data_IF_918344845408
#
_entry.id   IF_918344845408
#
_cell.length_a   1.000
_cell.length_b   1.000
_cell.length_c   1.000
_cell.angle_alpha   90.00
_cell.angle_beta   90.00
_cell.angle_gamma   90.00
#
_symmetry.space_group_name_H-M   'P 1'
#
loop_
_entity.id
_entity.type
_entity.pdbx_description
1 polymer ?
#
# COMPACT_ATOMS: atom_id res chain seq x y z
N UNK A 1 -22.15 2.07 11.24
CA UNK A 1 -21.09 3.25 10.78
C UNK A 1 -21.10 4.07 9.98
N UNK A 2 -20.49 5.52 10.21
CA UNK A 2 -20.61 6.49 9.27
C UNK A 2 -18.90 6.37 8.53
N UNK A 3 -19.79 6.12 7.31
CA UNK A 3 -18.11 6.84 6.34
C UNK A 3 -17.47 7.81 6.68
N UNK A 4 -16.49 8.15 6.94
CA UNK A 4 -15.01 8.84 7.21
C UNK A 4 -14.71 9.31 5.91
N UNK A 5 -14.94 11.03 5.03
CA UNK A 5 -14.18 10.66 4.15
C UNK A 5 -12.47 11.04 4.47
N UNK A 6 -11.94 9.79 3.65
CA UNK A 6 -10.22 9.99 3.59
C UNK A 6 -9.87 10.24 1.88
N UNK A 7 -8.71 10.69 1.80
CA UNK A 7 -7.67 11.29 1.08
C UNK A 7 -6.55 10.68 0.74
N UNK A 8 -5.83 10.12 0.07
CA UNK A 8 -4.44 9.87 0.05
C UNK A 8 -3.33 11.17 -0.34
N UNK A 9 -2.62 11.04 0.53
CA UNK A 9 -1.40 12.37 0.12
C UNK A 9 -1.09 12.39 -1.53
N UNK A 10 -1.23 11.23 -2.19
CA UNK A 10 -0.70 11.84 -3.15
C UNK A 10 -1.49 12.59 -4.20
N UNK A 11 -2.93 11.94 -4.25
CA UNK A 11 -3.63 12.90 -4.65
C UNK A 11 -3.98 14.30 -4.59
N UNK A 12 -3.59 14.45 -3.37
CA UNK A 12 -3.76 15.93 -3.21
C UNK A 12 -1.59 16.53 -4.04
N UNK A 13 -1.39 15.98 -4.51
CA UNK A 13 -0.15 16.83 -5.12
C UNK A 13 0.96 15.68 -5.12
N UNK A 14 2.33 16.06 -5.84
CA UNK A 14 3.56 15.35 -5.56
C UNK A 14 4.43 16.14 -4.84
N UNK A 15 5.12 15.33 -3.86
CA UNK A 15 6.24 16.84 -3.63
C UNK A 15 6.89 16.98 -4.01
N UNK A 16 7.32 16.51 -4.98
CA UNK A 16 8.20 17.22 -6.32
C UNK A 16 7.83 17.50 -7.63
N UNK A 17 6.61 18.04 -7.06
CA UNK A 17 5.99 18.84 -8.04
C UNK A 17 5.86 20.11 -7.48
N UNK A 18 6.23 20.48 -5.75
CA UNK A 18 6.42 21.73 -5.52
C UNK A 18 5.42 21.62 -4.32
N UNK A 19 4.54 20.24 -4.37
CA UNK A 19 3.36 19.94 -3.00
C UNK A 19 3.70 19.98 -1.94
N UNK A 20 4.04 20.69 -0.80
CA UNK A 20 4.52 20.58 0.37
C UNK A 20 3.29 19.84 0.95
N UNK A 21 3.63 19.28 2.25
CA UNK A 21 2.87 18.30 2.98
C UNK A 21 1.71 18.95 4.08
N UNK A 22 2.30 20.56 4.28
CA UNK A 22 1.44 21.44 5.35
C UNK A 22 -0.02 21.43 3.85
N UNK A 23 0.59 22.10 2.63
CA UNK A 23 -0.42 22.80 1.87
C UNK A 23 -1.28 21.46 1.58
N UNK A 24 -0.97 20.33 1.28
CA UNK A 24 -1.90 18.78 1.19
C UNK A 24 -2.62 19.14 2.54
N UNK A 25 -2.29 18.75 3.50
CA UNK A 25 -3.58 19.09 4.96
C UNK A 25 -4.14 20.05 4.93
N UNK A 26 -4.01 21.66 4.88
CA UNK A 26 -4.62 22.62 4.69
C UNK A 26 -5.73 22.43 3.76
N UNK A 27 -5.37 22.27 2.64
CA UNK A 27 -6.36 21.76 1.53
C UNK A 27 -7.49 20.67 1.91
N UNK A 28 -6.91 19.39 2.47
CA UNK A 28 -7.76 18.50 3.22
C UNK A 28 -9.06 18.79 3.98
N UNK A 29 -7.99 19.94 5.05
CA UNK A 29 -8.89 19.98 5.99
C UNK A 29 -10.13 20.96 5.45
N UNK A 30 -9.77 21.61 4.76
CA UNK A 30 -10.53 23.01 3.84
C UNK A 30 -11.58 22.37 3.23
N UNK A 31 -11.64 21.25 2.53
CA UNK A 31 -12.31 20.36 1.94
C UNK A 31 -13.70 19.46 3.03
N UNK A 32 -13.05 19.79 4.11
CA UNK A 32 -13.62 18.95 5.26
C UNK A 32 -13.50 16.64 4.83
N UNK A 33 -11.96 16.93 4.52
CA UNK A 33 -11.57 15.58 4.74
C UNK A 33 -11.48 15.33 6.08
N UNK A 34 -11.87 14.27 6.83
CA UNK A 34 -11.27 13.87 8.12
C UNK A 34 -10.68 12.45 8.38
N UNK A 35 -10.07 11.94 7.20
CA UNK A 35 -8.46 11.39 7.08
C UNK A 35 -7.38 11.26 6.06
N UNK A 36 -6.12 10.78 5.94
CA UNK A 36 -5.50 10.97 4.99
C UNK A 36 -4.38 9.29 4.84
N UNK A 37 -4.92 8.79 3.62
CA UNK A 37 -3.47 7.92 3.64
C UNK A 37 -2.51 8.51 3.56
N UNK A 38 -1.65 7.66 4.61
CA UNK A 38 0.05 8.57 3.89
C UNK A 38 0.98 8.08 3.05
N UNK A 39 1.40 8.55 1.98
CA UNK A 39 2.21 8.50 1.04
C UNK A 39 3.92 8.48 1.44
N UNK A 40 4.58 7.07 1.65
CA UNK A 40 5.93 6.93 2.51
C UNK A 40 6.92 8.06 1.83
N UNK A 41 7.18 8.67 0.33
CA UNK A 41 7.23 9.66 -0.31
C UNK A 41 6.96 11.06 0.71
N UNK A 42 5.75 11.43 1.24
CA UNK A 42 5.47 12.34 1.69
C UNK A 42 6.11 12.64 3.09
N UNK A 43 6.46 11.35 3.63
CA UNK A 43 7.37 11.23 5.10
C UNK A 43 8.73 11.27 4.72
N UNK A 44 8.86 10.90 3.39
CA UNK A 44 10.57 11.25 3.19
C UNK A 44 11.09 12.26 3.02
N UNK A 45 9.68 13.20 1.87
CA UNK A 45 9.80 14.44 1.62
C UNK A 45 10.58 15.61 3.00
N UNK A 46 9.37 15.06 3.95
CA UNK A 46 9.13 15.93 5.41
C UNK A 46 10.69 15.86 6.22
N UNK A 47 11.18 14.29 5.86
CA UNK A 47 12.05 14.07 6.65
C UNK A 47 13.31 14.66 5.98
N UNK A 48 13.69 14.94 4.62
CA UNK A 48 14.66 15.63 4.24
C UNK A 48 14.41 17.30 4.79
N UNK A 49 13.33 17.91 4.95
CA UNK A 49 13.51 19.52 5.66
C UNK A 49 13.96 20.37 4.22
N UNK A 50 13.59 20.43 3.10
CA UNK A 50 14.59 21.03 1.99
C UNK A 50 15.75 20.93 1.29
N UNK A 51 16.24 20.11 2.39
CA UNK A 51 17.85 19.91 2.02
C UNK A 51 18.27 18.59 0.68
N UNK A 52 18.12 19.32 -0.23
CA UNK A 52 18.21 18.59 -1.60
C UNK A 52 19.35 18.21 -1.67
N UNK A 53 20.65 18.18 -0.80
CA UNK A 53 21.97 16.93 -0.68
C UNK A 53 21.85 16.10 -0.30
N UNK A 54 20.84 15.59 0.30
CA UNK A 54 19.89 14.42 0.56
C UNK A 54 19.76 13.44 -0.29
N UNK A 55 19.92 13.94 -1.20
CA UNK A 55 19.26 12.77 -2.57
C UNK A 55 20.04 10.99 -2.44
N UNK A 56 21.01 11.24 -2.38
CA UNK A 56 21.76 10.12 -2.99
C UNK A 56 21.65 8.86 -2.07
N UNK A 57 21.77 8.70 -0.83
CA UNK A 57 21.02 7.99 0.42
C UNK A 57 19.47 7.95 0.82
N UNK A 58 18.85 8.84 0.58
CA UNK A 58 17.65 9.02 1.21
C UNK A 58 17.77 9.86 2.85
N UNK A 59 16.72 10.09 3.55
CA UNK A 59 16.93 10.61 4.66
C UNK A 59 16.94 9.59 5.81
N UNK A 60 17.56 9.79 6.41
CA UNK A 60 18.39 8.47 8.12
C UNK A 60 17.24 8.13 8.79
N UNK A 61 16.75 7.28 9.54
CA UNK A 61 16.04 6.42 10.33
C UNK A 61 15.68 7.55 11.12
N UNK A 62 16.67 8.33 11.80
CA UNK A 62 16.32 9.25 12.95
C UNK A 62 15.56 10.59 12.01
N UNK A 63 15.85 10.89 11.00
CA UNK A 63 15.43 12.20 10.36
C UNK A 63 13.74 11.32 9.80
N UNK A 64 13.78 10.46 9.36
CA UNK A 64 12.25 9.46 9.27
C UNK A 64 11.54 9.87 10.35
N UNK A 65 11.97 9.13 11.91
CA UNK A 65 11.21 9.06 12.99
C UNK A 65 10.96 10.45 12.90
N UNK A 66 11.55 11.62 12.87
CA UNK A 66 11.57 12.81 13.28
C UNK A 66 9.83 13.32 12.27
N UNK A 67 10.66 13.36 11.27
CA UNK A 67 9.21 13.63 10.46
C UNK A 67 8.15 12.72 10.52
N UNK A 68 7.98 11.45 10.82
CA UNK A 68 6.73 10.70 11.61
C UNK A 68 6.28 11.30 12.41
N UNK A 69 6.75 12.05 13.15
CA UNK A 69 6.10 12.63 14.29
C UNK A 69 5.83 13.97 14.22
N UNK A 70 6.30 14.88 13.51
CA UNK A 70 5.95 16.28 12.66
C UNK A 70 4.86 15.82 11.97
N UNK A 71 4.57 15.35 11.08
CA UNK A 71 3.41 14.70 9.79
C UNK A 71 1.92 14.35 11.24
N UNK A 72 2.24 13.54 12.32
CA UNK A 72 1.23 13.17 12.99
C UNK A 72 0.69 14.20 13.43
N UNK A 73 1.73 15.37 14.62
CA UNK A 73 1.19 16.86 14.74
C UNK A 73 0.62 17.19 13.92
N UNK A 74 1.42 17.42 12.87
CA UNK A 74 0.51 18.36 11.79
C UNK A 74 -0.68 17.90 11.40
N UNK A 75 -1.63 16.16 11.18
CA UNK A 75 -2.27 16.16 11.29
C UNK A 75 -3.64 16.34 12.95
N UNK A 76 -2.94 16.22 13.82
CA UNK A 76 -3.98 16.31 14.70
C UNK A 76 -3.87 17.56 15.11
N UNK A 77 -3.85 18.71 14.79
CA UNK A 77 -3.71 20.27 14.61
C UNK A 77 -4.78 20.27 14.29
N UNK A 78 -5.07 19.86 12.60
CA UNK A 78 -5.82 19.59 11.64
C UNK A 78 -7.07 18.43 11.66
N UNK A 79 -7.09 17.70 13.03
CA UNK A 79 -8.38 17.22 13.08
C UNK A 79 -8.72 15.99 12.22
N UNK A 80 -7.50 15.77 10.99
CA UNK A 80 -7.19 14.32 10.53
C UNK A 80 -6.73 13.69 10.72
N UNK A 81 -7.17 12.16 10.61
CA UNK A 81 -6.70 11.31 11.07
C UNK A 81 -5.92 9.96 10.04
N UNK A 82 -4.54 9.93 10.50
CA UNK A 82 -3.52 9.21 9.76
C UNK A 82 -4.05 7.61 9.58
N UNK A 83 -4.85 7.30 8.02
CA UNK A 83 -5.57 6.09 7.91
C UNK A 83 -4.29 4.80 7.78
N UNK A 84 -3.81 4.68 6.93
CA UNK A 84 -2.73 4.23 7.01
C UNK A 84 -0.82 4.71 6.40
N UNK A 85 0.04 3.52 6.58
CA UNK A 85 1.02 4.51 6.25
C UNK A 85 1.20 3.18 4.66
N UNK A 86 1.78 3.97 3.45
CA UNK A 86 1.46 3.09 2.19
C UNK A 86 2.92 3.96 1.81
N UNK A 87 2.99 3.27 0.70
CA UNK A 87 2.90 1.83 0.07
C UNK A 87 4.10 1.09 0.80
N UNK A 88 4.00 0.00 1.67
CA UNK A 88 5.03 -1.28 1.51
C UNK A 88 5.39 -1.90 0.64
N UNK A 89 6.09 -1.31 -0.67
CA UNK A 89 5.84 -1.55 -1.86
C UNK A 89 6.63 -2.79 -2.20
N UNK A 90 7.06 -3.49 -3.12
CA UNK A 90 8.01 -4.52 -3.50
C UNK A 90 8.41 -6.05 -2.39
N UNK A 91 7.30 -6.23 -2.07
CA UNK A 91 7.40 -7.26 -0.93
C UNK A 91 7.16 -8.77 -1.50
N UNK A 92 5.70 -9.02 -1.28
CA UNK A 92 5.10 -10.53 -1.67
C UNK A 92 5.79 -11.10 -2.83
N UNK A 93 6.09 -12.54 -2.73
CA UNK A 93 6.43 -13.23 -3.73
C UNK A 93 7.98 -13.36 -4.57
N UNK A 94 8.93 -12.55 -3.30
CA UNK A 94 10.47 -12.11 -3.46
C UNK A 94 10.64 -14.06 -3.97
N UNK A 95 11.79 -13.99 -5.49
CA UNK A 95 12.48 -15.06 -5.47
C UNK A 95 13.77 -15.25 -4.82
N UNK A 96 14.00 -13.92 -4.80
CA UNK A 96 15.43 -13.53 -3.62
C UNK A 96 15.13 -13.69 -2.58
N UNK A 97 15.22 -15.06 -2.22
CA UNK A 97 15.03 -15.05 -0.22
C UNK A 97 15.65 -14.15 0.74
N UNK A 98 17.07 -13.51 -0.11
CA UNK A 98 17.72 -12.50 1.50
C UNK A 98 17.30 -11.25 0.97
N UNK A 99 16.79 -11.23 -0.26
CA UNK A 99 16.21 -9.96 -0.33
C UNK A 99 14.62 -9.81 0.12
N UNK A 100 13.72 -11.05 0.77
CA UNK A 100 13.07 -10.81 1.64
C UNK A 100 13.43 -10.81 3.04
N UNK A 101 14.25 -11.13 3.60
CA UNK A 101 14.77 -11.21 4.63
C UNK A 101 14.99 -9.79 5.13
N UNK A 102 15.41 -8.91 4.15
CA UNK A 102 15.89 -7.60 4.43
C UNK A 102 14.58 -6.74 4.04
N UNK A 103 13.70 -7.11 3.56
CA UNK A 103 12.19 -6.48 3.20
C UNK A 103 11.53 -6.77 4.94
N UNK A 104 12.03 -7.75 5.24
CA UNK A 104 11.47 -8.05 7.21
C UNK A 104 12.01 -7.23 7.89
N UNK A 105 13.38 -6.61 7.71
CA UNK A 105 14.15 -5.81 8.47
C UNK A 105 13.91 -4.40 8.09
N UNK A 106 13.57 -3.97 6.97
CA UNK A 106 12.77 -2.98 6.83
C UNK A 106 11.57 -2.90 7.53
N UNK A 107 10.67 -4.13 7.53
CA UNK A 107 9.05 -3.88 8.31
C UNK A 107 9.35 -3.46 9.47
N UNK A 108 10.23 -3.90 9.94
CA UNK A 108 10.56 -3.92 11.73
C UNK A 108 10.87 -2.11 11.57
N UNK A 109 11.36 -1.50 11.06
CA UNK A 109 11.64 -0.05 11.32
C UNK A 109 10.26 0.30 10.81
N UNK A 110 9.32 0.29 9.49
CA UNK A 110 8.13 0.87 9.20
C UNK A 110 7.00 0.15 10.49
N UNK A 111 6.89 -0.24 11.61
CA UNK A 111 6.61 -0.44 12.67
C UNK A 111 6.71 0.23 13.51
N UNK A 112 7.97 1.06 13.24
CA UNK A 112 8.06 2.19 14.60
C UNK A 112 7.89 3.28 13.60
N UNK A 113 7.72 4.12 12.79
CA UNK A 113 7.06 4.58 11.53
C UNK A 113 5.78 4.76 12.14
N UNK A 114 4.81 3.57 11.99
CA UNK A 114 3.54 3.51 12.22
C UNK A 114 3.18 3.95 13.80
N UNK A 115 3.55 3.12 14.50
CA UNK A 115 3.75 3.75 15.95
C UNK A 115 3.31 5.43 16.02
N UNK A 116 4.57 6.16 15.42
CA UNK A 116 5.43 7.47 15.60
C UNK A 116 3.98 8.51 15.11
N UNK A 117 3.26 7.86 13.77
CA UNK A 117 2.08 8.68 13.27
C UNK A 117 1.11 7.91 13.67
N UNK A 118 0.54 6.93 14.77
CA UNK A 118 -0.19 6.70 15.50
C UNK A 118 -1.31 6.19 14.54
N UNK A 119 -0.82 5.39 13.64
CA UNK A 119 -1.52 4.37 12.88
C UNK A 119 -1.13 3.00 13.22
N UNK A 120 -2.21 2.03 13.08
CA UNK A 120 -1.91 0.71 12.56
C UNK A 120 -2.23 0.19 12.11
N UNK A 121 -2.62 0.43 10.59
CA UNK A 121 -2.11 -0.12 9.03
C UNK A 121 -1.16 0.52 8.34
N UNK A 122 -0.70 -0.65 7.77
CA UNK A 122 0.56 -0.86 6.47
C UNK A 122 -0.06 -0.97 5.20
N UNK A 123 -0.31 -0.81 4.39
CA UNK A 123 -0.36 -1.11 3.24
C UNK A 123 0.71 -1.73 2.56
N UNK A 124 0.59 -2.76 2.11
CA UNK A 124 1.42 -3.71 1.03
C UNK A 124 0.17 -3.78 -0.25
N UNK A 125 0.80 -3.21 -1.44
CA UNK A 125 0.46 -3.57 -3.05
C UNK A 125 1.63 -4.69 -3.07
N UNK A 126 0.46 -5.41 -4.14
CA UNK A 126 1.07 -6.76 -4.51
C UNK A 126 2.01 -6.71 -5.83
N UNK A 127 3.09 -7.08 -5.86
CA UNK A 127 4.26 -7.16 -6.27
C UNK A 127 4.34 -6.61 -8.02
N UNK A 128 4.80 -5.57 -8.61
CA UNK A 128 5.42 -5.37 -9.58
C UNK A 128 6.26 -5.27 -10.10
N UNK A 129 7.48 -5.78 -9.61
CA UNK A 129 8.59 -6.24 -10.23
C UNK A 129 9.02 -6.93 -11.41
N UNK A 130 10.01 -7.23 -12.09
CA UNK A 130 10.24 -7.73 -13.13
C UNK A 130 9.59 -9.36 -12.84
N UNK A 131 8.81 -10.09 -13.94
CA UNK A 131 8.36 -11.77 -13.42
C UNK A 131 9.14 -12.90 -13.11
N UNK A 132 10.92 -12.20 -13.61
CA UNK A 132 11.95 -12.98 -13.03
C UNK A 132 12.29 -13.01 -12.02
N UNK A 133 11.85 -11.94 -10.86
CA UNK A 133 12.12 -11.40 -9.48
C UNK A 133 10.81 -11.83 -8.60
N UNK A 134 9.91 -12.28 -9.44
CA UNK A 134 8.35 -12.23 -8.53
C UNK A 134 8.00 -13.83 -9.08
N UNK A 135 8.17 -14.93 -7.85
CA UNK A 135 7.36 -16.10 -8.37
C UNK A 135 6.03 -16.00 -8.36
N UNK A 136 5.87 -17.49 -9.29
CA UNK A 136 3.96 -17.36 -9.87
C UNK A 136 3.28 -18.68 -8.77
N UNK A 137 4.29 -19.21 -8.03
CA UNK A 137 4.12 -19.57 -6.42
C UNK A 137 3.26 -19.34 -5.41
N UNK A 138 1.85 -19.32 -5.68
CA UNK A 138 0.98 -18.40 -4.62
C UNK A 138 0.96 -19.07 -3.74
N UNK A 139 1.30 -20.08 -3.64
CA UNK A 139 2.36 -20.88 -1.69
C UNK A 139 2.98 -20.40 -1.04
N UNK A 140 4.35 -19.72 -1.80
CA UNK A 140 5.29 -19.17 -1.60
C UNK A 140 4.67 -17.31 -1.10
N UNK A 141 3.92 -17.06 -1.75
CA UNK A 141 3.40 -15.65 -1.89
C UNK A 141 2.51 -15.61 -0.57
N UNK A 142 2.02 -16.44 -0.64
CA UNK A 142 0.84 -16.67 0.99
C UNK A 142 1.82 -16.64 2.03
N UNK A 143 2.71 -17.53 2.11
CA UNK A 143 3.48 -17.63 3.32
C UNK A 143 4.42 -16.66 3.49
N UNK A 144 4.79 -15.74 2.74
CA UNK A 144 5.57 -14.73 2.46
C UNK A 144 4.80 -13.53 3.90
N UNK A 145 3.40 -13.48 2.90
CA UNK A 145 2.35 -12.37 3.49
C UNK A 145 1.90 -12.69 4.94
N UNK A 146 1.59 -14.21 5.37
CA UNK A 146 1.35 -14.82 6.47
C UNK A 146 2.88 -14.81 7.78
N UNK A 147 4.17 -14.44 7.06
CA UNK A 147 5.03 -14.17 7.79
C UNK A 147 4.80 -12.59 8.61
N UNK A 148 4.76 -12.15 7.29
CA UNK A 148 4.05 -10.38 7.92
C UNK A 148 3.11 -9.98 8.57
N UNK A 149 2.02 -10.73 8.25
CA UNK A 149 1.03 -10.95 9.77
C UNK A 149 1.27 -11.26 10.68
N UNK A 150 2.19 -12.15 11.45
CA UNK A 150 2.29 -12.78 12.18
C UNK A 150 3.65 -12.06 12.47
N UNK A 151 4.50 -11.31 12.16
CA UNK A 151 5.29 -9.91 12.91
C UNK A 151 4.56 -8.71 13.33
N UNK A 152 3.30 -8.76 12.31
CA UNK A 152 2.54 -7.45 12.92
C UNK A 152 1.34 -7.38 13.95
N UNK A 153 1.17 -9.50 14.66
CA UNK A 153 0.21 -9.54 15.48
C UNK A 153 1.02 -9.43 16.54
N UNK A 154 2.53 -9.81 16.45
CA UNK A 154 2.98 -9.62 17.72
C UNK A 154 3.47 -8.35 18.00
N UNK A 155 2.85 -7.02 17.86
CA UNK A 155 3.66 -5.80 17.83
C UNK A 155 1.67 -5.91 19.22
N UNK A 156 1.95 -4.76 19.99
CA UNK A 156 1.80 -4.13 21.21
C UNK A 156 1.10 -2.75 20.63
N UNK A 157 0.19 -2.16 20.18
CA UNK A 157 -0.99 -3.09 19.91
C UNK A 157 -0.60 -3.63 18.39
N UNK A 158 -1.29 -4.38 18.20
CA UNK A 158 -0.93 -5.02 16.83
C UNK A 158 -1.33 -4.66 15.69
N UNK A 159 0.01 -4.39 14.14
CA UNK A 159 -0.53 -3.54 13.20
C UNK A 159 -0.87 -5.08 12.46
N UNK A 160 -1.88 -4.11 11.32
CA UNK A 160 -2.91 -4.55 10.68
C UNK A 160 -2.44 -4.42 9.13
N UNK A 161 -2.58 -5.24 8.07
CA UNK A 161 -2.11 -5.35 6.42
C UNK A 161 -3.35 -4.91 5.65
N UNK A 162 -3.02 -3.85 5.03
CA UNK A 162 -3.99 -3.66 3.70
C UNK A 162 -3.62 -4.57 2.36
N UNK A 163 -3.65 -5.21 1.92
CA UNK A 163 -2.75 -5.87 0.52
C UNK A 163 -3.88 -5.81 -0.38
N UNK A 164 -3.37 -5.02 -1.33
CA UNK A 164 -3.80 -4.38 -2.87
C UNK A 164 -3.70 -4.73 -4.42
N UNK A 165 -4.37 -5.29 -5.15
CA UNK A 165 -3.74 -5.94 -6.35
C UNK A 165 -4.17 -4.76 -7.03
N UNK A 166 -2.60 -4.17 -7.51
CA UNK A 166 -2.62 -3.01 -8.70
C UNK A 166 -2.72 -4.18 -9.75
N UNK A 167 -3.44 -2.91 -10.84
CA UNK A 167 -3.49 -3.49 -12.33
C UNK A 167 -2.75 -4.28 -12.99
N UNK A 168 -1.49 -3.56 -12.71
CA UNK A 168 -0.17 -3.67 -13.67
C UNK A 168 1.00 -4.79 -12.34
N UNK A 169 0.33 -4.71 -10.86
CA UNK A 169 0.81 -6.41 -10.65
C UNK A 169 1.44 -7.85 -11.25
N UNK A 170 2.44 -7.95 -11.14
CA UNK A 170 2.99 -9.17 -12.16
C UNK A 170 2.40 -10.05 -11.45
N UNK A 171 1.61 -10.47 -10.44
CA UNK A 171 1.24 -12.17 -10.18
C UNK A 171 0.11 -11.38 -9.91
N UNK A 172 -0.67 -10.66 -8.82
CA UNK A 172 -1.67 -10.56 -8.56
C UNK A 172 -2.45 -9.46 -8.48
N UNK A 173 -3.28 -9.19 -9.47
CA UNK A 173 -3.42 -8.58 -10.70
C UNK A 173 -5.10 -7.89 -10.78
N UNK A 174 -5.87 -9.03 -9.92
CA UNK A 174 -7.39 -8.95 -9.88
C UNK A 174 -7.70 -9.12 -8.43
N UNK A 175 -8.63 -8.62 -8.13
CA UNK A 175 -9.23 -8.18 -6.44
C UNK A 175 -9.71 -9.66 -6.42
N UNK A 176 -10.02 -10.60 -7.43
CA UNK A 176 -10.28 -11.82 -7.17
C UNK A 176 -9.22 -12.95 -6.71
N UNK A 177 -8.30 -12.49 -7.15
CA UNK A 177 -6.88 -12.92 -6.50
C UNK A 177 -6.29 -12.64 -5.44
N UNK A 178 -6.80 -11.32 -5.33
CA UNK A 178 -6.63 -10.28 -3.88
C UNK A 178 -6.96 -11.04 -2.81
N UNK A 179 -8.40 -11.71 -3.38
CA UNK A 179 -8.93 -12.10 -2.20
C UNK A 179 -8.86 -13.78 -2.26
N UNK A 180 -8.39 -14.72 -2.53
CA UNK A 180 -7.85 -15.90 -2.46
C UNK A 180 -6.90 -15.74 -1.70
N UNK A 181 -5.43 -14.89 -1.75
CA UNK A 181 -4.88 -14.83 -1.33
C UNK A 181 -4.86 -14.14 -0.06
N UNK A 182 -5.67 -13.11 0.57
CA UNK A 182 -6.18 -12.73 1.73
C UNK A 182 -6.91 -13.64 2.66
N UNK A 183 -7.80 -14.89 2.13
CA UNK A 183 -8.31 -15.96 2.96
C UNK A 183 -7.48 -16.77 2.91
N UNK A 184 -6.45 -17.45 2.15
CA UNK A 184 -5.03 -18.53 2.18
C UNK A 184 -4.14 -17.82 3.27
N UNK A 185 -4.14 -16.22 3.44
CA UNK A 185 -3.38 -15.91 4.92
C UNK A 185 -3.72 -15.92 5.72
N UNK A 186 -5.47 -16.23 6.22
CA UNK A 186 -5.82 -16.36 7.47
C UNK A 186 -5.35 -15.95 8.33
N UNK A 187 -5.05 -14.53 8.62
CA UNK A 187 -4.91 -13.73 9.97
C UNK A 187 -5.84 -12.74 9.91
N UNK A 188 -6.59 -12.41 11.45
CA UNK A 188 -7.06 -11.90 11.83
C UNK A 188 -6.61 -9.83 11.44
N UNK A 189 -5.32 -9.68 11.46
CA UNK A 189 -4.57 -8.40 10.99
C UNK A 189 -4.68 -8.19 9.95
N UNK A 190 -4.95 -9.16 8.79
CA UNK A 190 -4.61 -9.53 7.45
C UNK A 190 -5.82 -9.06 6.17
N UNK A 191 -5.86 -7.97 5.78
CA UNK A 191 -6.95 -7.62 4.87
C UNK A 191 -6.71 -6.77 3.70
N UNK A 192 -7.80 -6.64 2.66
CA UNK A 192 -7.69 -6.11 1.51
C UNK A 192 -8.00 -5.00 1.49
N UNK A 193 -7.50 -4.41 0.27
CA UNK A 193 -7.71 -2.78 -0.26
C UNK A 193 -8.23 -3.03 -1.02
N UNK A 194 -9.61 -2.17 -1.55
CA UNK A 194 -10.04 -2.30 -2.86
C UNK A 194 -9.99 -0.72 -3.26
N UNK A 195 -9.33 -1.19 -4.31
CA UNK A 195 -9.27 0.41 -5.58
C UNK A 195 -10.14 -0.16 -6.66
N UNK A 196 -11.10 0.67 -6.97
CA UNK A 196 -12.14 1.11 -8.42
C UNK A 196 -11.37 1.10 -9.19
N UNK A 197 -10.34 2.39 -9.42
CA UNK A 197 -9.29 2.12 -10.47
C UNK A 197 -8.39 0.76 -10.50
N UNK A 198 -7.82 0.63 -9.88
CA UNK A 198 -7.06 -0.84 -10.42
C UNK A 198 -8.10 -2.15 -10.70
N UNK A 199 -9.02 -2.12 -10.38
CA UNK A 199 -10.26 -3.15 -10.62
C UNK A 199 -10.89 -3.14 -11.96
N UNK A 200 -11.04 -1.40 -12.29
CA UNK A 200 -11.50 -1.44 -13.78
C UNK A 200 -10.35 -1.43 -14.69
N UNK A 201 -9.30 -1.18 -14.18
CA UNK A 201 -7.86 -0.65 -14.72
C UNK A 201 -7.39 -2.21 -15.47
N UNK A 202 -7.69 -3.08 -14.71
CA UNK A 202 -7.79 -4.46 -15.06
C UNK A 202 -8.26 -5.11 -15.85
N UNK A 203 -9.84 -4.98 -15.26
CA UNK A 203 -11.10 -5.93 -15.83
C UNK A 203 -11.49 -5.18 -17.31
N UNK A 204 -11.24 -4.32 -17.30
CA UNK A 204 -11.90 -3.51 -18.77
C UNK A 204 -11.16 -2.38 -19.27
N UNK A 205 -9.87 -2.16 -18.97
CA UNK A 205 -8.77 -1.47 -19.86
C UNK A 205 -7.71 -2.00 -20.14
N UNK A 206 -7.85 -1.91 -21.06
CA UNK A 206 -6.64 -2.33 -22.24
C UNK A 206 -6.04 -1.42 -23.16
N UNK A 207 -5.36 -0.71 -22.57
CA UNK A 207 -4.66 0.62 -23.54
C UNK A 207 -3.41 0.98 -24.27
N UNK A 208 -3.09 -0.83 -24.03
CA UNK A 208 -2.26 -1.50 -25.18
C UNK A 208 -2.62 -1.99 -26.33
N UNK A 209 -3.75 -2.36 -26.44
CA UNK A 209 -4.34 -2.89 -27.47
C UNK A 209 -5.29 -2.17 -28.38
N UNK A 210 -4.04 -1.46 -29.48
CA UNK A 210 -4.59 -0.54 -30.74
C UNK A 210 -5.84 -0.70 -31.27
N UNK A 211 -7.05 -1.31 -30.74
CA UNK A 211 -8.23 -1.43 -31.96
C UNK A 211 -9.26 -1.03 -30.76
N UNK A 212 -9.31 -1.26 -29.75
CA UNK A 212 -10.73 -0.74 -28.84
C UNK A 212 -10.19 -0.42 -27.41
N UNK A 213 -9.34 -0.54 -26.87
CA UNK A 213 -8.91 -0.07 -25.49
C UNK A 213 -9.85 -0.75 -24.55
N UNK A 214 -10.79 -2.13 -24.86
CA UNK A 214 -11.72 -3.03 -23.92
C UNK A 214 -10.78 -4.36 -23.69
N UNK A 215 -11.05 -5.03 -23.00
CA UNK A 215 -10.76 -6.64 -22.59
C UNK A 215 -11.62 -7.22 -23.78
N UNK A 216 -11.02 -8.59 -24.20
CA UNK A 216 -12.34 -9.39 -24.58
C UNK A 216 -12.85 -10.10 -23.79
N UNK A 217 -14.26 -10.29 -23.46
CA UNK A 217 -14.36 -11.01 -22.51
C UNK A 217 -13.78 -12.41 -22.26
N UNK A 218 -13.31 -12.67 -20.82
CA UNK A 218 -12.71 -13.98 -20.91
C UNK A 218 -14.22 -14.92 -21.12
N UNK A 219 -14.18 -15.93 -22.07
CA UNK A 219 -15.20 -16.96 -22.29
C UNK A 219 -15.18 -17.70 -20.83
N UNK A 220 -16.36 -17.20 -19.86
CA UNK A 220 -16.39 -18.27 -18.83
C UNK A 220 -16.53 -19.82 -19.34
N UNK A 221 -15.91 -20.24 -18.32
CA UNK A 221 -16.43 -22.02 -18.53
C UNK A 221 -17.83 -22.63 -18.18
N UNK A 222 -18.26 -22.92 -19.29
CA UNK A 222 -19.64 -23.44 -19.06
C UNK A 222 -19.80 -23.76 -17.62
N UNK A 223 -20.98 -23.51 -17.00
CA UNK A 223 -21.50 -23.70 -15.70
C UNK A 223 -22.49 -24.93 -16.19
N UNK A 224 -21.72 -26.21 -15.73
CA UNK A 224 -22.31 -27.75 -15.55
C UNK A 224 -23.45 -27.17 -14.92
N UNK A 225 -24.65 -26.96 -15.60
CA UNK A 225 -26.18 -27.46 -15.28
C UNK A 225 -26.27 -28.72 -15.48
N UNK A 226 -26.20 -29.46 -14.74
CA UNK A 226 -26.80 -31.14 -14.95
C UNK A 226 -27.21 -31.83 -13.64
N UNK A 227 -28.66 -31.03 -12.86
CA UNK A 227 -29.50 -31.83 -12.06
C UNK A 227 -30.79 -31.94 -12.91
N UNK A 228 -30.40 -33.71 -13.03
CA UNK A 228 -31.95 -34.27 -13.82
C UNK A 228 -32.05 -34.98 -12.16
#
# INVERSE_FOLDING_TARGET
MVCKLGITSMSLGRCYAGHSFVAKLDAAQKYGYQGIELFHEDLADVAKGGDESMSLSGPSQKAQLAAAREIARLCKDRSIEIICLQPFSHYDGLVDRNEHQDRLKQLKFWFNLARQLGTDIIQIPANFLPADKVTGDISLIVSDLREVADMGLAMNPPIRFAYESLCWSTRIDTWELCWEVVQRVDRPNFGMCLDTFNIAGRIYARPRLSIRGKTEKRRGKPSRESIR
#
